data_IF_633273179162
#
_entry.id   IF_633273179162
#
_cell.length_a   1.000
_cell.length_b   1.000
_cell.length_c   1.000
_cell.angle_alpha   90.00
_cell.angle_beta   90.00
_cell.angle_gamma   90.00
#
_symmetry.space_group_name_H-M   'P 1'
#
loop_
_entity.id
_entity.type
_entity.pdbx_description
1 polymer ?
#
# COMPACT_ATOMS: atom_id res chain seq x y z
N UNK A 1 -10.97 35.03 -0.96
CA UNK A 1 -11.05 34.29 -2.31
C UNK A 1 -10.39 32.57 -1.86
N UNK A 2 -11.59 31.70 -0.94
CA UNK A 2 -10.89 30.45 -0.26
C UNK A 2 -11.44 29.97 -1.57
N UNK A 3 -10.18 29.02 -2.13
CA UNK A 3 -10.55 27.90 -3.07
C UNK A 3 -11.09 26.97 -2.19
N UNK A 4 -12.41 26.87 -2.26
CA UNK A 4 -13.21 25.44 -1.78
C UNK A 4 -12.70 24.74 -2.61
N UNK A 5 -11.56 23.64 -2.66
CA UNK A 5 -11.85 22.47 -3.64
C UNK A 5 -12.31 21.70 -3.22
N UNK A 6 -13.71 21.33 -2.87
CA UNK A 6 -14.95 20.22 -2.73
C UNK A 6 -14.21 19.50 -4.19
N UNK A 7 -13.06 18.53 -4.36
CA UNK A 7 -13.15 17.33 -5.10
C UNK A 7 -13.83 16.90 -4.49
N UNK A 8 -15.23 16.90 -5.45
CA UNK A 8 -16.04 15.57 -5.50
C UNK A 8 -15.53 14.86 -6.96
N UNK A 9 -14.40 14.34 -6.38
CA UNK A 9 -14.03 13.26 -7.24
C UNK A 9 -13.81 11.55 -6.42
N UNK A 10 -15.53 11.68 -6.18
CA UNK A 10 -15.36 10.03 -5.70
C UNK A 10 -14.50 8.97 -6.63
N UNK A 11 -12.75 9.48 -5.63
CA UNK A 11 -12.42 8.01 -6.52
C UNK A 11 -12.15 6.72 -5.31
N UNK A 12 -13.25 6.00 -6.31
CA UNK A 12 -13.76 4.92 -6.72
C UNK A 12 -12.59 4.07 -6.71
N UNK A 13 -12.47 3.59 -5.31
CA UNK A 13 -11.02 2.55 -5.47
C UNK A 13 -9.93 3.36 -4.92
N UNK A 14 -9.65 3.46 -3.46
CA UNK A 14 -7.78 3.73 -3.23
C UNK A 14 -6.75 2.88 -3.62
N UNK A 15 -5.80 3.60 -3.94
CA UNK A 15 -4.24 2.78 -4.43
C UNK A 15 -3.59 1.79 -3.49
N UNK A 16 -3.61 0.47 -4.63
CA UNK A 16 -3.19 -0.71 -4.11
C UNK A 16 -1.73 -0.28 -4.35
N UNK A 17 -0.73 -0.42 -3.35
CA UNK A 17 0.41 -0.46 -3.66
C UNK A 17 1.35 -1.66 -2.96
N UNK A 18 1.98 -1.99 -4.03
CA UNK A 18 2.54 -3.86 -3.64
C UNK A 18 4.37 -3.23 -3.61
N UNK A 19 4.71 -3.32 -2.15
CA UNK A 19 5.96 -3.48 -1.44
C UNK A 19 6.58 -5.00 -1.58
N UNK A 20 7.45 -5.16 -2.34
CA UNK A 20 7.89 -5.91 -2.62
C UNK A 20 9.50 -5.91 -3.05
N UNK A 21 10.65 -6.59 -2.35
CA UNK A 21 12.21 -6.62 -2.32
C UNK A 21 12.47 -6.73 -3.57
N UNK A 22 12.38 -5.36 -4.37
CA UNK A 22 12.57 -5.41 -5.80
C UNK A 22 14.48 -4.69 -5.55
N UNK A 23 14.56 -4.08 -4.55
CA UNK A 23 15.86 -3.21 -4.64
C UNK A 23 16.55 -3.84 -2.93
N UNK A 24 18.04 -4.07 -3.19
CA UNK A 24 18.70 -4.01 -1.98
C UNK A 24 19.60 -2.67 -1.26
N UNK A 25 19.61 -2.64 -0.74
CA UNK A 25 20.39 -1.19 0.39
C UNK A 25 20.00 -1.33 2.00
N UNK A 26 20.64 -0.20 2.36
CA UNK A 26 21.08 0.17 3.72
C UNK A 26 21.82 0.90 3.98
N UNK A 27 21.76 1.38 5.55
CA UNK A 27 22.93 2.73 5.76
C UNK A 27 23.91 2.33 5.12
N UNK A 28 24.44 3.62 5.07
CA UNK A 28 25.81 4.18 4.90
C UNK A 28 26.75 2.92 5.87
N UNK A 29 28.06 2.37 5.16
CA UNK A 29 29.02 1.62 5.73
C UNK A 29 28.04 0.24 6.24
N UNK A 30 27.39 0.07 6.15
CA UNK A 30 26.47 -1.29 6.56
C UNK A 30 27.54 -2.53 5.26
N UNK A 31 27.83 -3.96 6.01
CA UNK A 31 28.29 -4.40 5.13
C UNK A 31 27.55 -5.46 4.77
N UNK A 32 26.26 -6.07 5.11
CA UNK A 32 25.45 -6.61 4.09
C UNK A 32 24.31 -5.64 3.74
N UNK A 33 23.55 -5.47 2.56
CA UNK A 33 22.69 -4.69 2.44
C UNK A 33 21.43 -5.73 2.37
N UNK A 34 20.72 -4.85 2.76
CA UNK A 34 18.76 -5.74 3.05
C UNK A 34 17.87 -5.16 1.97
N UNK A 35 16.98 -6.69 1.83
CA UNK A 35 15.67 -6.07 0.41
C UNK A 35 15.27 -5.28 1.24
N UNK A 36 14.81 -4.67 -0.32
CA UNK A 36 13.65 -3.19 -0.24
C UNK A 36 13.04 -3.09 -0.72
N UNK A 37 11.94 -2.47 -0.49
CA UNK A 37 11.03 -1.65 -1.93
C UNK A 37 11.97 -0.83 -2.40
N UNK A 38 11.21 -0.63 -4.23
CA UNK A 38 11.88 0.34 -4.42
C UNK A 38 12.08 1.87 -4.36
N UNK A 39 12.75 2.83 -4.26
CA UNK A 39 12.74 4.22 -3.75
C UNK A 39 11.16 5.06 -4.48
N UNK A 40 10.99 5.12 -5.63
CA UNK A 40 9.90 5.15 -6.08
C UNK A 40 8.63 4.83 -5.47
N UNK A 41 8.12 3.63 -5.06
CA UNK A 41 7.02 2.80 -4.47
C UNK A 41 6.95 3.38 -3.27
N UNK A 42 8.23 3.89 -2.57
CA UNK A 42 8.12 4.38 -1.00
C UNK A 42 7.39 5.56 -1.10
N UNK A 43 8.12 6.34 -2.41
CA UNK A 43 7.85 8.10 -2.62
C UNK A 43 6.06 7.77 -3.01
N UNK A 44 5.54 7.23 -3.60
CA UNK A 44 3.83 6.58 -4.40
C UNK A 44 3.36 6.54 -3.02
N UNK A 45 3.64 5.48 -2.58
CA UNK A 45 3.28 5.11 -1.05
C UNK A 45 3.05 6.78 0.07
N UNK A 46 4.08 7.43 0.10
CA UNK A 46 3.99 8.91 0.89
C UNK A 46 2.86 9.67 0.45
N UNK A 47 3.22 9.65 -1.01
CA UNK A 47 2.10 10.79 -1.68
C UNK A 47 0.38 10.24 -1.74
N UNK A 48 0.77 8.82 -1.67
CA UNK A 48 -1.07 8.76 -1.59
C UNK A 48 -1.33 9.20 -0.35
N UNK A 49 -0.96 8.59 0.53
CA UNK A 49 -1.16 8.93 2.54
C UNK A 49 -1.49 10.17 2.23
N UNK A 50 -0.81 11.59 1.59
CA UNK A 50 -0.08 13.10 2.12
C UNK A 50 -1.84 13.06 1.77
N UNK A 51 -2.26 12.47 0.72
CA UNK A 51 -2.64 13.44 -0.40
C UNK A 51 -4.44 13.05 -0.09
N UNK A 52 -4.51 11.62 0.36
CA UNK A 52 -5.94 10.83 0.35
C UNK A 52 -6.25 10.24 1.65
N UNK A 53 -4.66 10.60 2.80
CA UNK A 53 -5.03 9.48 4.01
C UNK A 53 -4.79 8.45 3.77
N UNK A 54 -4.30 7.78 4.94
CA UNK A 54 -4.20 6.09 5.33
C UNK A 54 -4.93 5.65 5.32
N UNK A 55 -6.39 5.59 5.72
CA UNK A 55 -7.41 5.18 5.70
C UNK A 55 -7.77 4.75 3.83
N UNK A 56 -7.33 5.14 3.02
CA UNK A 56 -7.60 5.29 1.47
C UNK A 56 -6.55 4.68 0.66
N UNK A 57 -5.49 3.72 1.51
CA UNK A 57 -4.45 3.07 0.32
C UNK A 57 -4.35 2.06 1.32
N UNK A 58 -4.51 1.30 0.23
CA UNK A 58 -4.04 -0.43 0.85
C UNK A 58 -2.67 -0.92 0.02
N UNK A 59 -1.86 -0.73 1.29
CA UNK A 59 -0.37 -1.11 1.17
C UNK A 59 -0.06 -2.57 1.49
N UNK A 60 0.00 -3.44 0.18
CA UNK A 60 0.27 -4.68 0.05
C UNK A 60 1.74 -5.41 0.78
N UNK A 61 2.65 -5.83 1.86
CA UNK A 61 3.74 -6.18 1.85
C UNK A 61 3.92 -7.29 2.03
N UNK A 62 5.35 -7.84 1.24
CA UNK A 62 5.66 -9.22 0.60
C UNK A 62 6.75 -9.10 1.98
N UNK A 63 6.60 -10.50 2.52
CA UNK A 63 7.86 -10.99 3.54
C UNK A 63 9.41 -10.74 3.52
N UNK A 64 9.67 -10.26 4.10
CA UNK A 64 11.26 -10.10 3.60
C UNK A 64 11.82 -8.37 3.78
N UNK A 65 11.02 -7.43 3.83
CA UNK A 65 10.99 -6.07 2.79
C UNK A 65 11.71 -5.58 4.70
N UNK A 66 12.69 -4.63 4.75
CA UNK A 66 12.75 -3.52 5.23
C UNK A 66 11.68 -2.75 5.16
N UNK A 67 10.63 -2.30 6.38
CA UNK A 67 9.48 -1.20 6.05
C UNK A 67 10.51 -0.16 6.41
N UNK A 68 10.07 1.10 5.63
CA UNK A 68 10.44 2.58 6.16
C UNK A 68 9.57 2.49 7.64
N UNK A 69 10.06 2.76 8.97
CA UNK A 69 9.75 3.20 10.04
C UNK A 69 8.56 4.23 9.83
N UNK A 70 8.64 5.55 9.08
CA UNK A 70 8.21 6.71 8.73
C UNK A 70 6.64 6.19 8.83
N UNK A 71 6.14 4.93 8.48
CA UNK A 71 4.91 4.57 8.10
C UNK A 71 4.19 2.94 8.86
N UNK A 72 5.16 2.83 10.08
CA UNK A 72 4.26 1.94 10.81
C UNK A 72 3.08 2.15 11.46
N UNK A 73 2.81 3.08 11.73
CA UNK A 73 1.22 3.72 11.96
C UNK A 73 0.21 2.98 10.99
N UNK A 74 0.73 2.53 9.62
CA UNK A 74 -0.62 2.74 8.95
C UNK A 74 -0.81 0.85 9.26
N UNK A 75 -2.14 0.91 8.83
CA UNK A 75 -1.97 -1.39 8.39
C UNK A 75 -1.45 -1.23 7.35
N UNK A 76 -0.75 -2.39 6.65
CA UNK A 76 -0.48 -3.28 6.34
C UNK A 76 -1.20 -4.86 5.78
N UNK A 77 -1.21 -5.00 4.72
CA UNK A 77 -1.70 -6.48 4.27
C UNK A 77 -0.66 -7.30 3.53
N UNK A 78 -0.23 -8.43 4.33
CA UNK A 78 0.87 -9.10 4.28
C UNK A 78 0.36 -9.52 2.78
N UNK A 79 1.39 -9.65 1.50
CA UNK A 79 1.31 -10.26 0.38
C UNK A 79 1.68 -11.88 1.03
N UNK A 80 1.30 -12.77 1.26
CA UNK A 80 1.29 -14.37 1.40
C UNK A 80 1.12 -14.73 0.18
N UNK A 81 2.08 -16.25 0.08
CA UNK A 81 2.04 -17.08 -0.88
C UNK A 81 0.67 -17.85 -1.19
N UNK A 82 -0.18 -17.77 0.21
CA UNK A 82 -0.98 -18.43 0.41
C UNK A 82 -2.50 -17.98 -0.09
N UNK A 83 -2.35 -16.74 -0.76
CA UNK A 83 -3.20 -15.84 -0.95
C UNK A 83 -4.02 -15.30 -0.20
N UNK A 84 -3.92 -15.30 0.84
CA UNK A 84 -4.69 -15.09 2.44
C UNK A 84 -4.95 -12.94 1.96
N UNK A 85 -3.69 -12.43 1.38
CA UNK A 85 -4.29 -11.01 0.91
C UNK A 85 -5.09 -10.94 0.02
N UNK A 86 -5.71 -11.76 -0.68
CA UNK A 86 -7.41 -11.51 -1.37
C UNK A 86 -8.31 -10.87 -0.54
N UNK A 87 -8.60 -11.62 0.86
CA UNK A 87 -9.38 -11.76 1.44
C UNK A 87 -9.38 -10.48 2.55
N UNK A 88 -8.25 -9.98 2.89
CA UNK A 88 -7.68 -8.85 3.08
C UNK A 88 -7.93 -7.80 2.67
N UNK A 89 -7.49 -7.79 1.23
CA UNK A 89 -7.72 -6.97 0.43
C UNK A 89 -9.05 -5.98 -0.10
N UNK A 90 -9.83 -7.48 -0.04
CA UNK A 90 -11.12 -7.10 -0.40
C UNK A 90 -12.30 -6.56 1.32
N UNK A 91 -12.03 -7.10 2.04
CA UNK A 91 -12.47 -6.28 3.59
C UNK A 91 -11.67 -4.36 2.95
N UNK A 92 -10.49 -4.28 3.24
CA UNK A 92 -10.52 -2.86 2.65
C UNK A 92 -11.16 -2.21 2.08
N UNK A 93 -11.23 -2.93 0.62
CA UNK A 93 -12.01 -2.16 -0.58
C UNK A 93 -13.83 -1.68 0.08
N UNK A 94 -14.23 -2.88 0.63
CA UNK A 94 -15.72 -2.76 1.21
C UNK A 94 -15.69 -1.30 1.99
N UNK A 95 -14.63 -1.27 3.19
CA UNK A 95 -14.56 -0.22 4.32
C UNK A 95 -14.27 1.10 3.79
N UNK A 96 -13.83 0.80 2.58
CA UNK A 96 -13.54 2.05 1.64
C UNK A 96 -14.73 2.43 0.59
N UNK A 97 -15.60 1.46 0.85
CA UNK A 97 -16.80 1.58 -0.50
C UNK A 97 -15.79 1.20 -1.56
N UNK A 98 -15.02 1.14 -2.29
CA UNK A 98 -14.12 0.84 -3.53
C UNK A 98 -15.53 -0.22 -4.23
N UNK A 99 -15.47 0.07 -5.22
CA UNK A 99 -16.20 -0.76 -6.55
C UNK A 99 -15.57 -2.10 -6.78
N UNK A 100 -15.87 -3.46 -6.43
CA UNK A 100 -14.93 -4.75 -6.58
C UNK A 100 -15.98 -5.86 -6.62
N UNK A 101 -15.54 -6.80 -7.82
CA UNK A 101 -16.60 -7.90 -7.82
C UNK A 101 -16.08 -9.03 -6.82
N UNK A 102 -16.99 -9.30 -5.73
CA UNK A 102 -16.83 -9.95 -4.56
C UNK A 102 -16.49 -11.57 -5.06
N UNK A 103 -16.95 -12.28 -5.88
CA UNK A 103 -17.46 -13.12 -6.69
C UNK A 103 -16.03 -13.82 -7.11
N UNK A 104 -15.20 -12.65 -7.59
CA UNK A 104 -14.02 -13.07 -8.82
C UNK A 104 -13.26 -13.24 -7.63
N UNK A 105 -13.23 -12.84 -6.18
CA UNK A 105 -12.08 -12.14 -4.86
C UNK A 105 -11.21 -13.39 -4.86
N UNK A 106 -11.62 -14.78 -5.19
CA UNK A 106 -11.51 -16.22 -5.16
C UNK A 106 -10.72 -17.26 -6.10
N UNK A 107 -11.17 -15.87 -7.66
CA UNK A 107 -11.19 -16.55 -8.28
C UNK A 107 -9.84 -16.61 -9.16
N UNK A 108 -9.20 -17.80 -10.02
CA UNK A 108 -7.48 -18.07 -10.16
C UNK A 108 -7.49 -17.55 -11.72
#
# INVERSE_FOLDING_TARGET
>A
MELDLRLSSRVLGGPVVLITPDDEGGLAGALVPEPRARQNVIFELGFFIGKLGASHVAPLVKNDVVRPSDFDGIGYIPLDSAGGWKGLLARELRGAKAPFDAEKVFEA
#
